data_IF_950073140707
#
_entry.id   IF_950073140707
#
_cell.length_a   1.000
_cell.length_b   1.000
_cell.length_c   1.000
_cell.angle_alpha   90.00
_cell.angle_beta   90.00
_cell.angle_gamma   90.00
#
_symmetry.space_group_name_H-M   'P 1'
#
loop_
_entity.id
_entity.type
_entity.pdbx_description
1 polymer ?
#
# COMPACT_ATOMS: atom_id res chain seq x y z
N UNK A 1 -12.32 29.10 50.47
CA UNK A 1 -12.76 28.28 49.20
C UNK A 1 -13.63 29.20 48.80
N UNK A 2 -13.23 29.19 47.21
CA UNK A 2 -14.17 29.34 45.97
C UNK A 2 -13.23 29.28 44.58
N UNK A 3 -13.83 27.69 44.32
CA UNK A 3 -13.44 27.31 42.79
C UNK A 3 -13.40 27.97 41.53
N UNK A 4 -12.36 28.47 40.48
CA UNK A 4 -12.69 28.67 39.51
C UNK A 4 -12.40 27.28 38.69
N UNK A 5 -13.74 26.86 38.44
CA UNK A 5 -14.47 25.76 37.17
C UNK A 5 -13.96 26.68 35.58
N UNK A 6 -12.82 26.54 35.14
CA UNK A 6 -12.64 27.20 33.57
C UNK A 6 -13.35 25.94 32.82
N UNK A 7 -14.53 26.13 32.38
CA UNK A 7 -15.21 25.63 30.91
C UNK A 7 -14.67 25.75 29.78
N UNK A 8 -13.44 25.01 29.25
CA UNK A 8 -13.03 24.63 27.74
C UNK A 8 -14.26 24.36 27.39
N UNK A 9 -14.69 25.16 26.22
CA UNK A 9 -15.53 25.15 24.85
C UNK A 9 -14.69 24.32 24.36
N UNK A 10 -14.50 22.80 24.07
CA UNK A 10 -14.49 21.87 22.74
C UNK A 10 -15.14 22.52 21.45
N UNK A 11 -14.00 23.47 20.51
CA UNK A 11 -14.62 23.63 19.52
C UNK A 11 -14.93 22.06 18.24
N UNK A 12 -15.73 21.78 18.29
CA UNK A 12 -15.95 20.32 17.12
C UNK A 12 -15.81 21.10 15.85
N UNK A 13 -14.50 21.07 15.26
CA UNK A 13 -14.40 21.22 13.89
C UNK A 13 -15.71 20.42 12.61
N UNK A 14 -16.64 21.23 12.84
CA UNK A 14 -17.79 20.68 11.53
C UNK A 14 -16.60 20.71 10.33
N UNK A 15 -16.35 19.18 9.42
CA UNK A 15 -15.99 19.22 7.98
C UNK A 15 -17.07 19.61 7.47
N UNK A 16 -16.69 20.51 6.51
CA UNK A 16 -17.72 20.87 5.47
C UNK A 16 -16.76 19.91 4.10
N UNK A 17 -17.95 19.46 3.80
CA UNK A 17 -17.79 18.28 2.71
C UNK A 17 -17.67 19.30 1.64
N UNK A 18 -16.71 19.56 0.72
CA UNK A 18 -16.21 20.34 -0.32
C UNK A 18 -17.16 19.48 -1.64
N UNK A 19 -18.30 20.10 -2.05
CA UNK A 19 -18.49 19.93 -3.29
C UNK A 19 -17.56 20.21 -4.41
N UNK A 20 -17.86 18.70 -4.93
CA UNK A 20 -16.73 18.38 -6.12
C UNK A 20 -17.00 19.40 -7.44
N UNK A 21 -16.43 20.22 -7.40
CA UNK A 21 -16.63 21.58 -8.69
C UNK A 21 -15.52 20.74 -9.37
N UNK A 22 -15.78 20.16 -10.42
CA UNK A 22 -15.12 19.63 -12.03
C UNK A 22 -14.40 21.23 -11.92
N UNK A 23 -12.91 21.03 -11.81
CA UNK A 23 -11.73 21.55 -12.22
C UNK A 23 -11.40 21.12 -13.55
N UNK A 24 -10.99 21.76 -15.05
CA UNK A 24 -10.64 20.88 -16.03
C UNK A 24 -9.23 21.21 -16.20
N UNK A 25 -8.66 20.14 -15.41
CA UNK A 25 -7.35 19.95 -15.53
C UNK A 25 -7.08 19.39 -17.28
N UNK A 26 -6.46 20.02 -17.79
CA UNK A 26 -6.07 20.05 -19.31
C UNK A 26 -4.79 19.55 -19.44
N UNK A 27 -4.27 18.39 -18.34
CA UNK A 27 -3.06 17.68 -18.76
C UNK A 27 -3.64 16.47 -19.07
N UNK A 28 -2.97 15.74 -19.67
CA UNK A 28 -3.38 14.06 -20.06
C UNK A 28 -3.28 13.27 -18.72
N UNK A 29 -4.25 12.44 -18.62
CA UNK A 29 -3.90 11.52 -17.47
C UNK A 29 -2.98 10.45 -18.54
N UNK A 30 -1.65 10.13 -17.48
CA UNK A 30 -0.53 9.22 -17.99
C UNK A 30 -1.31 8.00 -18.08
N UNK A 31 -0.42 6.76 -18.99
CA UNK A 31 -0.87 5.23 -18.83
C UNK A 31 -0.42 4.92 -17.50
N UNK A 32 -0.89 4.09 -16.96
CA UNK A 32 -0.70 3.26 -15.29
C UNK A 32 1.21 2.36 -15.57
N UNK A 33 1.65 2.90 -14.43
CA UNK A 33 3.08 2.75 -14.47
C UNK A 33 3.47 1.13 -14.12
N UNK A 34 4.37 0.30 -14.52
CA UNK A 34 4.84 -1.18 -14.06
C UNK A 34 5.88 -1.70 -14.03
N UNK A 35 6.31 -2.26 -12.88
CA UNK A 35 7.83 -2.62 -13.04
C UNK A 35 7.29 -4.29 -13.01
N UNK A 36 8.03 -5.00 -13.41
CA UNK A 36 8.16 -6.59 -13.24
C UNK A 36 9.89 -6.91 -13.33
N UNK A 37 9.60 -7.75 -12.23
CA UNK A 37 11.29 -8.96 -11.86
C UNK A 37 11.15 -9.90 -11.25
N UNK A 38 11.85 -10.57 -11.49
CA UNK A 38 12.11 -12.29 -11.01
C UNK A 38 13.11 -12.50 -10.01
N UNK A 39 12.38 -13.47 -9.20
CA UNK A 39 13.31 -13.46 -7.99
C UNK A 39 13.03 -14.67 -7.84
N UNK A 40 13.91 -15.32 -6.18
CA UNK A 40 13.99 -16.91 -6.12
C UNK A 40 14.29 -16.37 -4.54
N UNK A 41 13.59 -17.06 -3.39
CA UNK A 41 13.82 -16.89 -1.99
C UNK A 41 13.18 -18.36 -1.25
N UNK A 42 14.03 -18.26 -0.20
CA UNK A 42 14.05 -19.52 0.53
C UNK A 42 12.77 -19.44 1.99
N UNK A 43 12.20 -19.81 1.83
CA UNK A 43 10.82 -19.42 2.92
C UNK A 43 10.43 -21.06 3.61
N UNK A 44 11.03 -21.02 5.50
CA UNK A 44 10.67 -21.87 6.16
C UNK A 44 11.65 -23.22 5.44
N UNK A 45 12.78 -23.30 4.67
CA UNK A 45 13.67 -24.57 3.98
C UNK A 45 13.51 -24.69 2.48
N UNK A 46 11.79 -24.07 2.25
CA UNK A 46 11.51 -24.50 0.77
C UNK A 46 12.03 -22.72 0.17
N UNK A 47 12.64 -23.82 -1.38
CA UNK A 47 12.81 -22.89 -2.26
C UNK A 47 11.50 -22.48 -3.15
N UNK A 48 11.35 -21.09 -3.47
CA UNK A 48 10.31 -20.49 -3.87
C UNK A 48 10.28 -19.33 -5.12
N UNK A 49 10.38 -19.97 -6.61
CA UNK A 49 10.91 -18.46 -7.54
C UNK A 49 8.90 -17.98 -7.48
N UNK A 50 9.50 -16.91 -8.02
CA UNK A 50 8.19 -15.96 -7.91
C UNK A 50 8.50 -15.07 -8.73
N UNK A 51 7.52 -13.95 -9.52
CA UNK A 51 7.57 -12.98 -10.14
C UNK A 51 7.37 -11.47 -8.94
N UNK A 52 7.77 -10.67 -8.84
CA UNK A 52 7.36 -9.26 -8.34
C UNK A 52 6.73 -8.55 -9.35
N UNK A 53 5.66 -8.08 -9.21
CA UNK A 53 5.33 -7.03 -10.01
C UNK A 53 4.88 -5.55 -8.58
N UNK A 54 5.55 -4.81 -9.18
CA UNK A 54 5.24 -3.45 -8.63
C UNK A 54 4.46 -2.40 -9.69
N UNK A 55 2.79 -1.91 -9.57
CA UNK A 55 2.23 -0.53 -10.35
C UNK A 55 1.30 -0.58 -10.14
N UNK A 56 0.55 0.66 -10.85
CA UNK A 56 -0.52 1.60 -10.87
C UNK A 56 -1.66 0.02 -11.59
N UNK A 57 -2.55 0.29 -10.71
CA UNK A 57 -4.19 0.06 -11.70
C UNK A 57 -5.30 0.76 -11.10
N UNK A 58 -5.28 1.69 -12.37
CA UNK A 58 -6.51 2.97 -12.38
C UNK A 58 -7.85 2.38 -12.34
N UNK A 59 -8.40 2.97 -11.20
CA UNK A 59 -9.76 2.79 -11.01
C UNK A 59 -10.98 3.70 -12.06
N UNK A 60 -11.84 3.43 -12.50
CA UNK A 60 -12.55 3.80 -13.95
C UNK A 60 -14.10 4.03 -13.04
N UNK A 61 -14.88 5.18 -13.85
CA UNK A 61 -16.19 5.28 -13.64
C UNK A 61 -17.02 4.54 -14.31
N UNK A 62 -17.88 4.52 -14.79
CA UNK A 62 -18.90 3.80 -15.93
C UNK A 62 -19.12 4.08 -17.32
N UNK A 63 -18.35 5.11 -17.57
CA UNK A 63 -17.52 5.47 -18.79
C UNK A 63 -16.36 5.20 -18.99
N UNK A 64 -15.52 4.71 -18.28
CA UNK A 64 -14.42 4.27 -18.33
C UNK A 64 -13.11 5.25 -18.35
N UNK A 65 -13.74 6.23 -17.60
CA UNK A 65 -12.43 7.61 -17.37
C UNK A 65 -11.96 6.97 -16.03
N UNK A 66 -10.19 7.36 -16.14
CA UNK A 66 -9.92 7.09 -14.30
C UNK A 66 -10.64 8.16 -13.46
N UNK A 67 -10.40 7.71 -12.42
CA UNK A 67 -11.07 8.56 -11.39
C UNK A 67 -9.96 8.31 -9.94
N UNK A 68 -9.07 7.48 -10.18
CA UNK A 68 -7.79 7.01 -8.98
C UNK A 68 -7.15 6.55 -9.49
N UNK A 69 -5.82 6.10 -8.85
CA UNK A 69 -5.19 4.88 -9.23
C UNK A 69 -4.69 4.30 -7.56
N UNK A 70 -4.01 3.09 -7.77
CA UNK A 70 -4.30 2.27 -6.49
C UNK A 70 -2.49 1.54 -7.05
N UNK A 71 -1.62 1.53 -6.44
CA UNK A 71 -0.37 1.49 -6.51
C UNK A 71 -0.04 0.02 -5.59
N UNK A 72 0.14 -0.99 -6.24
CA UNK A 72 0.27 -2.55 -5.47
C UNK A 72 1.38 -3.38 -5.84
N UNK A 73 1.85 -3.96 -5.07
CA UNK A 73 3.20 -4.82 -4.92
C UNK A 73 2.88 -6.22 -4.94
N UNK A 74 2.74 -7.05 -5.61
CA UNK A 74 2.06 -8.45 -6.14
C UNK A 74 3.35 -9.79 -6.14
N UNK A 75 3.43 -10.58 -5.20
CA UNK A 75 4.35 -11.42 -5.45
C UNK A 75 3.70 -13.23 -6.20
N UNK A 76 4.13 -13.46 -6.70
CA UNK A 76 3.43 -14.38 -7.88
C UNK A 76 4.25 -15.56 -8.14
N UNK A 77 4.12 -16.74 -7.12
CA UNK A 77 4.89 -18.09 -8.01
C UNK A 77 4.28 -18.53 -9.09
N UNK A 78 5.99 -18.66 -9.54
CA UNK A 78 6.09 -19.19 -11.37
C UNK A 78 5.56 -20.93 -11.50
N UNK A 79 6.84 -21.30 -10.61
CA UNK A 79 7.20 -22.96 -10.73
C UNK A 79 5.88 -23.33 -9.77
N UNK A 80 4.79 -23.57 -10.60
CA UNK A 80 3.55 -24.50 -9.67
C UNK A 80 3.62 -25.58 -10.79
N UNK A 81 3.31 -26.42 -9.08
CA UNK A 81 2.87 -28.48 -9.14
C UNK A 81 2.31 -28.57 -10.08
N UNK A 82 2.13 -30.15 -10.70
CA UNK A 82 0.71 -30.27 -11.07
C UNK A 82 -0.58 -30.65 -10.58
N UNK A 83 -1.46 -29.84 -10.65
CA UNK A 83 -2.56 -29.28 -10.21
C UNK A 83 -2.79 -28.10 -8.71
N UNK A 84 -1.18 -27.77 -8.16
CA UNK A 84 -1.27 -26.51 -7.25
C UNK A 84 -2.53 -25.59 -7.27
N UNK A 85 -2.93 -25.52 -6.91
CA UNK A 85 -4.02 -24.33 -6.45
C UNK A 85 -3.59 -23.70 -5.65
N UNK A 86 -2.75 -22.46 -6.11
CA UNK A 86 -3.19 -21.34 -4.77
C UNK A 86 -3.81 -20.49 -4.26
N UNK A 87 -3.92 -20.47 -3.06
CA UNK A 87 -5.20 -18.75 -2.98
C UNK A 87 -4.20 -17.64 -2.73
N UNK A 88 -5.65 -16.43 -3.52
CA UNK A 88 -4.61 -15.21 -3.56
C UNK A 88 -5.06 -14.39 -2.14
N UNK A 89 -3.79 -13.98 -1.33
CA UNK A 89 -4.14 -12.90 -0.07
C UNK A 89 -4.04 -11.31 -0.49
N UNK A 90 -5.01 -10.45 -0.09
CA UNK A 90 -4.82 -9.58 -0.28
C UNK A 90 -4.21 -8.83 1.26
N UNK A 91 -3.15 -8.00 1.15
CA UNK A 91 -2.88 -6.73 2.48
C UNK A 91 -2.90 -5.36 2.43
N UNK A 92 -4.14 -4.76 3.29
CA UNK A 92 -3.82 -3.61 3.14
C UNK A 92 -3.63 -3.14 4.50
N UNK A 93 -3.21 -1.96 4.69
CA UNK A 93 -2.87 -1.16 6.61
C UNK A 93 -4.42 -1.46 6.44
N UNK A 94 -4.04 -0.22 8.30
CA UNK A 94 -5.34 0.25 8.75
C UNK A 94 -5.02 1.72 8.76
N UNK A 95 -5.79 2.41 9.64
CA UNK A 95 -5.79 3.53 9.95
C UNK A 95 -6.31 4.43 8.59
N UNK A 96 -6.54 5.73 8.69
CA UNK A 96 -7.01 6.39 6.93
C UNK A 96 -5.71 6.91 7.06
N UNK A 97 -5.20 6.74 5.76
CA UNK A 97 -4.06 7.67 4.83
C UNK A 97 -2.81 6.93 4.83
N UNK A 98 -2.71 5.38 6.09
CA UNK A 98 -1.17 4.86 5.83
C UNK A 98 -1.58 4.25 4.82
N UNK A 99 0.23 4.01 4.21
CA UNK A 99 0.70 3.51 3.21
C UNK A 99 0.61 1.93 3.79
N UNK A 100 0.84 0.82 3.20
CA UNK A 100 0.56 -0.82 3.38
C UNK A 100 2.28 -1.03 3.59
N UNK A 101 3.54 0.06 3.49
CA UNK A 101 4.53 -0.33 3.80
C UNK A 101 4.78 -1.13 4.87
N UNK A 102 4.46 -0.83 5.90
CA UNK A 102 4.62 -1.49 7.20
C UNK A 102 4.11 -3.70 6.50
N UNK A 103 3.39 -3.24 6.23
CA UNK A 103 2.92 -4.95 5.98
C UNK A 103 4.04 -5.04 5.08
N UNK A 104 4.17 -4.64 3.94
CA UNK A 104 4.98 -4.95 3.20
C UNK A 104 6.72 -5.59 3.30
N UNK A 105 7.54 -4.11 4.07
CA UNK A 105 8.60 -4.46 4.36
C UNK A 105 9.03 -4.73 5.82
N UNK A 106 8.02 -4.53 7.00
CA UNK A 106 7.93 -5.41 8.56
C UNK A 106 8.11 -6.33 8.29
N UNK A 107 6.66 -7.09 7.46
CA UNK A 107 6.05 -8.24 7.91
C UNK A 107 5.90 -9.26 7.00
N UNK A 108 4.91 -9.36 6.09
CA UNK A 108 4.86 -10.07 4.86
C UNK A 108 5.24 -9.89 3.84
N UNK A 109 6.24 -9.43 3.28
CA UNK A 109 6.97 -9.16 2.08
C UNK A 109 7.88 -10.03 2.40
N UNK A 110 8.33 -10.90 1.14
CA UNK A 110 9.72 -11.56 0.43
C UNK A 110 10.71 -11.22 1.08
N UNK A 111 11.22 -10.07 1.41
CA UNK A 111 12.13 -9.23 2.06
C UNK A 111 11.68 -7.90 3.22
N UNK A 112 12.49 -8.13 3.92
CA UNK A 112 12.26 -7.76 5.28
C UNK A 112 13.79 -6.43 5.66
N UNK A 113 12.63 -5.22 5.81
CA UNK A 113 14.17 -4.46 6.56
C UNK A 113 14.91 -4.86 7.54
N UNK A 114 16.03 -5.06 8.05
CA UNK A 114 16.86 -5.40 9.41
C UNK A 114 17.25 -4.28 9.75
N UNK A 115 16.13 -3.71 10.80
CA UNK A 115 17.07 -2.89 11.91
C UNK A 115 17.52 -2.96 12.62
N UNK A 116 19.51 -2.58 12.78
CA UNK A 116 20.01 -2.67 13.79
C UNK A 116 19.83 -2.13 14.80
N UNK A 117 20.16 -2.89 16.15
CA UNK A 117 19.49 -2.80 17.98
C UNK A 117 20.54 -1.58 18.31
N UNK A 118 21.46 -1.15 17.53
CA UNK A 118 22.38 0.10 18.33
C UNK A 118 21.95 1.35 17.48
N UNK A 119 20.63 1.38 15.98
CA UNK A 119 20.34 2.45 15.40
C UNK A 119 21.36 2.79 14.64
N UNK A 120 22.31 1.96 14.06
CA UNK A 120 22.81 2.14 12.83
C UNK A 120 21.98 2.21 11.53
N UNK A 121 22.11 2.84 10.42
CA UNK A 121 21.61 2.90 9.84
C UNK A 121 21.61 1.49 8.40
N UNK A 122 20.27 0.65 8.58
CA UNK A 122 20.36 -0.67 8.16
C UNK A 122 20.78 -0.86 6.86
N UNK A 123 20.87 -0.53 5.69
CA UNK A 123 21.05 -0.21 4.55
C UNK A 123 19.89 -0.37 3.31
N UNK A 124 20.12 -0.53 1.99
CA UNK A 124 18.86 -1.12 1.63
C UNK A 124 18.63 -2.65 1.90
N UNK A 125 17.09 -2.80 1.81
CA UNK A 125 16.80 -4.08 1.44
C UNK A 125 17.62 -5.28 0.66
#
# INVERSE_FOLDING_TARGET
>A
VNVCVALLAAASSVSLAEEDGERPSKVPIPEPTRFITEHRGRFNGTLVEYTATAGETYIRDKDGKPRGSIFTFAYTKTQLGNGEVRPVTFLWGGGPGSASVSLHMGTYGPQRVSVPSDAQYPGPP
#
